data_IF_954747623980
#
_entry.id   IF_954747623980
#
_cell.length_a   1.000
_cell.length_b   1.000
_cell.length_c   1.000
_cell.angle_alpha   90.00
_cell.angle_beta   90.00
_cell.angle_gamma   90.00
#
_symmetry.space_group_name_H-M   'P 1'
#
loop_
_entity.id
_entity.type
_entity.pdbx_description
1 polymer ?
#
# COMPACT_ATOMS: atom_id res chain seq x y z
N UNK A 1 33.24 -29.46 -41.75
CA UNK A 1 34.02 -29.23 -42.45
C UNK A 1 33.03 -27.90 -43.04
N UNK A 2 32.70 -26.79 -42.31
CA UNK A 2 32.43 -25.51 -42.47
C UNK A 2 33.12 -24.34 -41.98
N UNK A 3 33.90 -23.66 -42.87
CA UNK A 3 34.64 -22.58 -41.67
C UNK A 3 33.94 -21.41 -41.36
N UNK A 4 34.15 -21.56 -40.16
CA UNK A 4 33.82 -20.19 -39.09
C UNK A 4 34.33 -19.11 -39.56
N UNK A 5 34.02 -17.61 -40.15
CA UNK A 5 34.58 -16.68 -40.78
C UNK A 5 34.67 -15.91 -39.30
N UNK A 6 36.29 -15.68 -39.76
CA UNK A 6 36.84 -14.43 -38.23
C UNK A 6 35.85 -12.74 -38.26
N UNK A 7 35.31 -12.90 -36.72
CA UNK A 7 35.06 -11.43 -36.54
C UNK A 7 35.77 -10.92 -36.17
N UNK A 8 36.24 -9.98 -36.98
CA UNK A 8 37.37 -8.46 -36.24
C UNK A 8 37.24 -7.89 -35.22
N UNK A 9 37.96 -8.00 -33.88
CA UNK A 9 37.93 -7.11 -32.90
C UNK A 9 37.28 -5.75 -33.14
N UNK A 10 37.03 -5.00 -33.90
CA UNK A 10 37.53 -3.40 -34.30
C UNK A 10 35.83 -2.65 -33.61
N UNK A 11 36.81 -1.60 -32.23
CA UNK A 11 36.18 -0.65 -31.98
C UNK A 11 34.33 -0.52 -31.57
N UNK A 12 34.69 -1.07 -30.27
CA UNK A 12 33.63 -0.12 -29.60
C UNK A 12 34.47 0.76 -28.33
N UNK A 13 34.84 1.92 -28.64
CA UNK A 13 35.17 3.10 -28.37
C UNK A 13 34.53 4.12 -29.01
N UNK A 14 33.60 4.52 -28.55
CA UNK A 14 33.09 6.14 -28.72
C UNK A 14 31.25 6.75 -27.93
N UNK A 15 32.05 6.52 -26.70
CA UNK A 15 31.11 7.06 -26.18
C UNK A 15 31.02 8.47 -26.22
N UNK A 16 29.66 9.00 -26.70
CA UNK A 16 29.58 11.06 -27.14
C UNK A 16 30.42 11.23 -26.01
N UNK A 17 31.33 12.51 -25.65
CA UNK A 17 31.82 13.39 -25.00
C UNK A 17 30.77 13.50 -24.06
N UNK A 18 31.17 13.98 -22.67
CA UNK A 18 29.76 14.67 -22.02
C UNK A 18 29.78 16.15 -22.04
N UNK A 19 28.78 17.12 -22.89
CA UNK A 19 28.79 18.17 -22.89
C UNK A 19 29.36 19.19 -24.12
N UNK A 20 29.15 19.33 -24.84
CA UNK A 20 29.08 20.38 -25.47
C UNK A 20 27.80 20.92 -26.05
N UNK A 21 27.27 21.57 -25.25
CA UNK A 21 25.90 22.04 -25.90
C UNK A 21 26.20 22.72 -27.26
N UNK A 22 25.23 22.34 -28.29
CA UNK A 22 25.33 22.64 -29.57
C UNK A 22 25.49 24.43 -29.72
N UNK A 23 26.95 24.75 -30.52
CA UNK A 23 26.71 26.61 -30.44
C UNK A 23 25.13 26.82 -31.29
N UNK A 24 24.53 26.67 -32.14
CA UNK A 24 23.71 26.98 -32.72
C UNK A 24 22.07 26.54 -31.93
N UNK A 25 22.54 26.18 -30.54
CA UNK A 25 20.76 26.70 -29.95
C UNK A 25 20.73 27.49 -29.47
N UNK A 26 20.70 28.73 -29.76
CA UNK A 26 20.19 30.19 -29.43
C UNK A 26 18.83 30.15 -28.82
N UNK A 27 18.71 29.53 -27.95
CA UNK A 27 17.91 29.37 -26.60
C UNK A 27 17.75 30.99 -25.93
N UNK A 28 16.96 31.78 -25.87
CA UNK A 28 17.05 33.06 -25.25
C UNK A 28 16.95 32.63 -23.58
N UNK A 29 18.14 33.21 -23.08
CA UNK A 29 18.28 32.86 -21.77
C UNK A 29 17.01 32.96 -21.11
N UNK A 30 16.72 31.63 -20.29
CA UNK A 30 14.85 31.82 -20.10
C UNK A 30 15.25 32.52 -18.61
N UNK A 31 14.29 33.95 -18.44
CA UNK A 31 14.25 34.84 -17.90
C UNK A 31 13.99 33.85 -16.72
N UNK A 32 14.80 34.05 -15.61
CA UNK A 32 14.42 33.56 -14.03
C UNK A 32 12.73 34.38 -14.24
N UNK A 33 11.99 33.61 -14.10
CA UNK A 33 10.46 34.34 -13.47
C UNK A 33 10.51 34.74 -12.20
N UNK A 34 10.62 35.65 -11.99
CA UNK A 34 10.80 36.58 -10.73
C UNK A 34 10.17 35.77 -9.95
N UNK A 35 10.96 35.55 -8.77
CA UNK A 35 10.20 34.63 -7.51
C UNK A 35 9.11 35.13 -7.15
N UNK A 36 7.79 34.62 -7.60
CA UNK A 36 6.65 35.30 -6.91
C UNK A 36 6.65 34.48 -5.49
N UNK A 37 6.37 35.72 -4.93
CA UNK A 37 5.88 35.23 -3.07
C UNK A 37 4.84 34.94 -3.38
N UNK A 38 4.74 33.72 -2.39
CA UNK A 38 3.71 32.66 -1.97
C UNK A 38 3.05 33.44 -1.31
N UNK A 39 1.62 33.49 -1.59
CA UNK A 39 0.79 34.08 -0.59
C UNK A 39 0.79 33.80 1.25
N UNK A 40 0.21 35.10 1.85
CA UNK A 40 -0.54 34.12 3.04
C UNK A 40 -1.78 33.54 2.77
N UNK A 41 -1.93 33.87 2.02
CA UNK A 41 -3.34 33.12 2.11
C UNK A 41 -3.83 31.55 1.52
N UNK A 42 -2.92 31.15 0.60
CA UNK A 42 -2.18 29.70 0.31
C UNK A 42 -1.27 29.35 1.44
N UNK A 43 -0.57 30.11 2.11
CA UNK A 43 0.55 29.39 3.42
C UNK A 43 -1.21 29.07 4.56
N UNK A 44 -2.10 29.50 4.45
CA UNK A 44 -3.07 29.63 5.79
C UNK A 44 -4.05 28.63 5.62
N UNK A 45 -3.84 27.91 3.95
CA UNK A 45 -4.31 26.67 3.27
C UNK A 45 -3.44 25.58 3.64
N UNK A 46 -2.31 25.46 4.24
CA UNK A 46 -1.69 24.38 4.28
C UNK A 46 -1.89 23.72 5.28
N UNK A 47 -2.93 22.55 5.25
CA UNK A 47 -2.58 21.57 6.27
C UNK A 47 -2.17 20.10 6.41
N UNK A 48 -1.71 20.20 7.97
CA UNK A 48 -1.72 19.13 8.29
C UNK A 48 -2.19 18.63 9.73
N UNK A 49 -2.36 16.71 9.55
CA UNK A 49 -2.89 16.48 10.67
C UNK A 49 -2.54 17.00 11.88
N UNK A 50 -3.40 17.82 13.12
CA UNK A 50 -3.00 18.35 13.91
C UNK A 50 -2.75 17.24 14.99
N UNK A 51 -1.87 17.59 15.83
CA UNK A 51 -1.44 17.10 16.84
C UNK A 51 -2.46 16.22 18.17
N UNK A 52 -3.55 17.28 17.97
CA UNK A 52 -5.25 16.47 18.62
C UNK A 52 -5.33 15.49 18.37
N UNK A 53 -5.59 15.45 16.78
CA UNK A 53 -5.54 14.66 15.95
C UNK A 53 -5.54 13.32 16.30
N UNK A 54 -3.90 13.67 16.09
CA UNK A 54 -3.36 11.99 16.46
C UNK A 54 -3.38 11.45 17.50
N UNK A 55 -3.55 12.06 18.67
CA UNK A 55 -3.40 11.75 19.66
C UNK A 55 -5.19 11.42 20.10
N UNK A 56 -5.63 11.86 19.33
CA UNK A 56 -7.29 11.40 18.84
C UNK A 56 -7.15 9.32 18.88
N UNK A 57 -6.53 9.44 17.43
CA UNK A 57 -6.12 8.40 16.73
C UNK A 57 -5.33 7.14 17.63
N UNK A 58 -4.61 8.09 18.35
CA UNK A 58 -3.48 7.10 19.00
C UNK A 58 -4.66 6.57 20.46
N UNK A 59 -5.65 7.10 20.96
CA UNK A 59 -6.58 6.86 22.05
C UNK A 59 -7.49 5.65 21.72
N UNK A 60 -7.99 5.87 20.14
CA UNK A 60 -8.70 5.05 19.32
C UNK A 60 -8.17 3.55 18.77
N UNK A 61 -6.79 4.13 18.75
CA UNK A 61 -6.48 2.66 18.52
C UNK A 61 -6.13 1.76 19.75
N UNK A 62 -5.44 2.30 20.95
CA UNK A 62 -5.56 1.40 21.83
C UNK A 62 -6.72 1.14 22.29
N UNK A 63 -7.60 1.88 22.53
CA UNK A 63 -9.37 1.24 22.56
C UNK A 63 -9.35 -0.48 21.98
N UNK A 64 -9.54 0.17 20.56
CA UNK A 64 -9.36 -1.08 19.97
C UNK A 64 -8.89 -2.21 20.26
N UNK A 65 -7.41 -2.19 20.16
CA UNK A 65 -6.29 -3.29 20.90
C UNK A 65 -6.88 -3.57 21.90
N UNK A 66 -7.59 -2.93 23.37
CA UNK A 66 -8.42 -3.74 24.39
C UNK A 66 -9.67 -4.00 24.15
N UNK A 67 -10.26 -3.79 22.86
CA UNK A 67 -11.53 -4.58 22.82
C UNK A 67 -11.57 -5.96 22.04
N UNK A 68 -10.79 -5.75 21.08
CA UNK A 68 -10.08 -6.84 20.19
C UNK A 68 -9.58 -7.94 20.75
N UNK A 69 -8.81 -7.72 22.12
CA UNK A 69 -7.85 -8.40 22.76
C UNK A 69 -6.13 -8.51 21.82
N UNK A 70 -5.35 -8.88 22.93
CA UNK A 70 -4.12 -8.78 22.04
C UNK A 70 -3.92 -10.32 21.72
N UNK A 71 -4.64 -11.19 22.38
CA UNK A 71 -4.20 -12.85 22.17
C UNK A 71 -4.83 -12.95 20.47
N UNK A 72 -5.77 -12.21 20.08
CA UNK A 72 -6.57 -12.50 18.76
C UNK A 72 -5.64 -11.63 17.60
N UNK A 73 -5.46 -10.28 17.99
CA UNK A 73 -4.19 -9.70 17.04
C UNK A 73 -3.17 -10.00 16.79
N UNK A 74 -3.03 -11.27 17.66
CA UNK A 74 -1.31 -11.68 17.78
C UNK A 74 -1.69 -13.02 16.43
N UNK A 75 -2.31 -13.73 16.77
CA UNK A 75 -3.63 -14.50 16.17
C UNK A 75 -3.54 -14.43 14.92
N UNK A 76 -3.90 -13.09 14.52
CA UNK A 76 -4.51 -12.59 13.18
C UNK A 76 -3.35 -12.65 12.51
N UNK A 77 -2.13 -11.85 13.00
CA UNK A 77 -0.57 -11.76 12.72
C UNK A 77 -0.08 -13.03 11.83
N UNK A 78 0.09 -13.87 12.82
CA UNK A 78 0.86 -15.25 12.92
C UNK A 78 -0.40 -16.55 11.50
N UNK A 79 -2.05 -16.00 11.09
CA UNK A 79 -2.14 -16.13 10.21
C UNK A 79 -1.81 -15.35 8.94
N UNK A 80 -1.72 -14.47 9.08
CA UNK A 80 -1.23 -13.58 7.71
C UNK A 80 0.27 -14.25 7.54
N UNK A 81 1.05 -14.60 8.35
CA UNK A 81 2.58 -14.83 8.68
C UNK A 81 2.22 -16.12 7.98
N UNK A 82 1.50 -17.36 8.19
CA UNK A 82 1.54 -18.69 7.68
C UNK A 82 1.09 -18.33 5.88
N UNK A 83 -0.23 -17.86 5.91
CA UNK A 83 -0.66 -17.27 4.68
C UNK A 83 0.25 -16.67 3.61
N UNK A 84 1.37 -16.21 4.06
CA UNK A 84 2.52 -15.37 3.16
C UNK A 84 3.62 -16.44 2.29
N UNK A 85 3.16 -17.52 2.80
CA UNK A 85 3.70 -18.81 2.51
C UNK A 85 3.40 -19.51 0.28
N UNK A 86 2.00 -18.68 0.19
CA UNK A 86 1.35 -19.84 -0.67
C UNK A 86 1.19 -18.18 -1.34
N UNK A 87 1.96 -17.21 -1.43
CA UNK A 87 1.89 -16.42 -2.57
C UNK A 87 2.48 -16.64 -3.61
N UNK A 88 2.49 -16.04 -5.15
CA UNK A 88 2.85 -16.27 -5.97
C UNK A 88 3.58 -15.25 -6.80
N UNK A 89 4.38 -15.14 -6.75
CA UNK A 89 5.09 -13.66 -6.77
C UNK A 89 6.64 -14.24 -7.42
N UNK A 90 6.80 -14.48 -9.38
CA UNK A 90 7.47 -14.88 -10.02
C UNK A 90 8.16 -14.09 -10.43
N UNK A 91 8.12 -12.39 -10.36
CA UNK A 91 8.48 -11.01 -10.91
C UNK A 91 8.76 -10.66 -9.62
N UNK A 92 8.43 -10.14 -8.55
CA UNK A 92 9.32 -9.46 -7.05
C UNK A 92 9.80 -10.28 -6.32
N UNK A 93 9.45 -11.63 -6.53
CA UNK A 93 9.88 -12.27 -5.08
C UNK A 93 9.28 -11.95 -3.77
N UNK A 94 8.72 -10.69 -4.23
CA UNK A 94 8.26 -10.28 -2.56
C UNK A 94 6.33 -10.82 -2.03
N UNK A 95 7.17 -12.35 -1.13
CA UNK A 95 5.86 -12.67 -0.43
C UNK A 95 4.96 -11.48 0.52
N UNK A 96 3.49 -11.44 0.40
CA UNK A 96 3.07 -10.60 1.21
C UNK A 96 1.67 -11.74 1.70
N UNK A 97 1.75 -11.96 2.70
CA UNK A 97 0.59 -12.66 3.55
C UNK A 97 -0.37 -11.44 4.33
N UNK A 98 -1.65 -11.79 4.25
CA UNK A 98 -2.81 -10.80 4.84
C UNK A 98 -3.94 -11.72 5.21
N UNK A 99 -4.45 -11.64 6.40
CA UNK A 99 -5.63 -11.86 7.70
C UNK A 99 -6.46 -10.55 8.17
N UNK A 100 -7.68 -10.72 7.63
CA UNK A 100 -8.23 -10.04 7.95
C UNK A 100 -9.64 -10.48 8.99
N UNK A 101 -9.62 -9.65 10.29
CA UNK A 101 -10.97 -9.90 11.03
C UNK A 101 -12.46 -9.08 10.77
N UNK A 102 -13.54 -9.66 10.93
CA UNK A 102 -14.84 -9.03 9.99
C UNK A 102 -15.46 -9.21 11.85
N UNK A 103 -16.69 -8.39 11.20
CA UNK A 103 -17.56 -7.55 12.11
C UNK A 103 -18.23 -9.46 12.61
N UNK A 104 -18.10 -10.39 12.00
CA UNK A 104 -18.77 -11.39 11.95
C UNK A 104 -17.91 -12.36 13.13
N UNK A 105 -16.47 -12.03 13.49
CA UNK A 105 -15.57 -12.87 14.29
C UNK A 105 -15.06 -13.86 13.60
N UNK A 106 -15.15 -13.70 12.03
CA UNK A 106 -14.45 -14.29 11.37
C UNK A 106 -13.19 -14.34 10.59
N UNK A 107 -12.02 -14.57 10.29
CA UNK A 107 -10.77 -14.20 9.69
C UNK A 107 -10.95 -15.24 8.21
N UNK A 108 -10.80 -14.37 7.27
CA UNK A 108 -10.48 -14.43 6.06
C UNK A 108 -8.78 -13.77 5.63
N UNK A 109 -8.31 -14.91 4.61
CA UNK A 109 -6.71 -14.78 4.30
C UNK A 109 -6.84 -14.42 2.74
N UNK A 110 -5.62 -14.17 2.73
CA UNK A 110 -5.16 -13.66 1.46
C UNK A 110 -3.59 -13.26 1.40
N UNK A 111 -3.26 -13.28 0.16
CA UNK A 111 -1.98 -13.15 -0.18
C UNK A 111 -1.63 -12.80 -1.28
N UNK A 112 -0.57 -11.84 -2.01
CA UNK A 112 -0.31 -11.42 -3.37
C UNK A 112 -0.05 -12.45 -4.69
N UNK A 113 -0.79 -12.36 -5.61
CA UNK A 113 -0.31 -12.98 -6.62
C UNK A 113 -0.28 -12.03 -7.63
N UNK A 114 1.13 -12.44 -8.62
CA UNK A 114 1.09 -11.59 -9.47
C UNK A 114 1.06 -12.07 -11.00
N UNK A 115 1.06 -11.27 -12.02
CA UNK A 115 0.48 -11.68 -13.12
C UNK A 115 1.51 -10.56 -14.63
N UNK A 116 1.32 -11.36 -15.26
CA UNK A 116 2.35 -10.72 -17.05
C UNK A 116 1.77 -9.08 -17.02
N UNK A 117 0.61 -9.21 -16.62
CA UNK A 117 0.22 -7.61 -16.71
C UNK A 117 -0.11 -6.91 -15.43
N UNK A 118 0.61 -6.23 -15.13
CA UNK A 118 1.11 -5.63 -13.68
C UNK A 118 -0.71 -4.90 -12.97
N UNK A 119 -1.31 -4.48 -13.81
CA UNK A 119 -2.90 -3.82 -13.63
C UNK A 119 -3.72 -4.91 -12.95
N UNK A 120 -3.50 -6.27 -13.08
CA UNK A 120 -3.75 -7.70 -13.19
C UNK A 120 -3.39 -8.17 -11.99
N UNK A 121 -2.75 -7.61 -11.09
CA UNK A 121 -1.54 -8.08 -10.14
C UNK A 121 -2.47 -8.12 -8.87
N UNK A 122 -3.23 -9.11 -8.23
CA UNK A 122 -3.61 -9.34 -6.85
C UNK A 122 -2.70 -9.00 -5.66
N UNK A 123 -3.23 -7.96 -4.96
CA UNK A 123 -2.52 -7.62 -3.48
C UNK A 123 -3.00 -8.35 -2.05
N UNK A 124 -2.54 -8.61 -1.48
CA UNK A 124 -3.10 -10.09 -0.54
C UNK A 124 -4.38 -9.54 0.42
N UNK A 125 -4.64 -8.01 0.24
CA UNK A 125 -5.44 -6.99 1.38
C UNK A 125 -6.74 -7.57 0.39
N UNK A 126 -6.50 -7.33 -0.99
CA UNK A 126 -7.30 -7.20 -2.07
C UNK A 126 -8.30 -8.97 -1.86
N UNK A 127 -7.09 -9.87 -2.02
CA UNK A 127 -7.54 -11.26 -2.28
C UNK A 127 -7.65 -11.68 -0.38
N UNK A 128 -7.66 -11.31 0.55
CA UNK A 128 -8.45 -11.17 1.31
C UNK A 128 -10.23 -10.98 1.98
N UNK A 129 -10.04 -9.86 0.81
CA UNK A 129 -11.65 -8.81 0.92
C UNK A 129 -12.09 -9.32 -0.57
N UNK A 130 -11.83 -9.61 -0.96
CA UNK A 130 -12.57 -10.63 -2.02
C UNK A 130 -12.92 -12.02 -1.52
N UNK A 131 -12.16 -12.76 -0.83
CA UNK A 131 -12.27 -13.85 0.10
C UNK A 131 -13.52 -13.61 1.13
N UNK A 132 -13.52 -12.52 1.92
CA UNK A 132 -15.15 -12.24 2.70
C UNK A 132 -15.66 -12.41 1.93
N UNK A 133 -15.95 -11.08 0.30
CA UNK A 133 -17.13 -11.05 0.09
C UNK A 133 -17.57 -12.36 -0.27
N UNK A 134 -17.05 -13.24 -0.89
CA UNK A 134 -17.51 -14.63 -1.50
C UNK A 134 -18.01 -15.63 -0.62
N UNK A 135 -17.33 -15.30 0.62
CA UNK A 135 -18.78 -16.25 1.93
C UNK A 135 -18.86 -15.37 2.19
N UNK A 136 -20.03 -14.73 1.87
CA UNK A 136 -21.00 -14.41 2.11
C UNK A 136 -21.16 -12.95 3.13
N UNK A 137 -19.72 -12.36 3.43
CA UNK A 137 -18.95 -11.63 4.80
C UNK A 137 -20.23 -10.26 4.78
N UNK A 138 -20.61 -9.72 3.42
CA UNK A 138 -21.63 -8.32 3.07
C UNK A 138 -22.85 -8.83 3.53
N UNK A 139 -23.32 -10.10 3.16
CA UNK A 139 -24.96 -10.55 3.51
C UNK A 139 -25.21 -10.06 5.16
N UNK A 140 -23.75 -10.97 5.75
CA UNK A 140 -24.00 -11.26 7.32
C UNK A 140 -23.70 -9.95 8.55
N UNK A 141 -22.31 -8.98 7.81
CA UNK A 141 -22.32 -8.03 8.82
C UNK A 141 -22.39 -6.57 7.52
N UNK A 142 -23.02 -6.62 6.91
CA UNK A 142 -22.97 -4.86 5.80
C UNK A 142 -21.53 -4.88 4.56
N UNK A 143 -22.04 -4.13 4.01
CA UNK A 143 -20.75 -3.15 3.57
C UNK A 143 -19.14 -3.45 4.56
N UNK A 144 -19.26 -2.55 5.84
CA UNK A 144 -18.74 -2.21 5.99
C UNK A 144 -18.07 -3.50 7.39
N UNK A 145 -17.54 -4.51 6.92
CA UNK A 145 -17.46 -5.26 7.54
C UNK A 145 -16.07 -5.45 8.60
N UNK A 146 -15.13 -4.67 7.67
CA UNK A 146 -13.34 -4.66 8.19
C UNK A 146 -13.53 -4.20 9.33
N UNK A 147 -13.01 -5.03 10.22
CA UNK A 147 -12.51 -4.51 11.83
C UNK A 147 -10.92 -4.73 11.95
N UNK A 148 -10.43 -5.33 11.63
CA UNK A 148 -9.15 -5.37 11.71
C UNK A 148 -8.16 -5.75 10.25
N UNK A 149 -6.85 -5.95 10.30
CA UNK A 149 -6.70 -6.39 9.01
C UNK A 149 -4.62 -6.32 9.08
N UNK A 150 -4.04 -7.82 9.21
CA UNK A 150 -3.01 -8.19 9.54
C UNK A 150 -2.15 -8.56 7.97
N UNK A 151 -0.60 -7.16 7.87
CA UNK A 151 -0.04 -7.90 6.85
C UNK A 151 1.02 -8.73 7.33
N UNK A 152 2.00 -9.55 6.58
CA UNK A 152 2.95 -10.04 6.90
C UNK A 152 4.13 -10.44 5.85
N UNK A 153 4.97 -9.51 6.22
CA UNK A 153 6.19 -9.41 4.85
C UNK A 153 7.66 -9.41 5.66
N UNK A 154 8.59 -9.32 4.45
CA UNK A 154 9.66 -9.13 5.07
C UNK A 154 9.96 -7.48 5.29
N UNK A 155 9.31 -6.79 4.79
CA UNK A 155 9.73 -4.80 4.87
C UNK A 155 9.09 -4.65 5.90
N UNK A 156 8.95 -3.43 6.01
CA UNK A 156 8.24 -2.78 7.32
C UNK A 156 6.74 -1.56 6.63
N UNK A 157 6.57 -1.67 5.19
CA UNK A 157 5.34 -1.10 4.85
C UNK A 157 3.93 -1.59 5.32
N UNK A 158 3.34 -0.63 5.02
CA UNK A 158 2.06 -0.53 5.75
C UNK A 158 1.09 -1.00 4.01
N UNK A 159 0.23 -1.48 4.28
CA UNK A 159 -0.71 -1.56 2.94
C UNK A 159 -0.64 -0.17 1.83
N UNK A 160 -0.33 -0.77 0.41
CA UNK A 160 0.02 0.25 -0.45
C UNK A 160 -1.52 1.44 -1.11
N UNK A 161 -1.01 2.11 -1.51
CA UNK A 161 -2.65 3.72 -1.52
C UNK A 161 -3.69 2.96 -2.23
N UNK A 162 -3.41 1.60 -3.26
CA UNK A 162 -4.65 0.72 -4.06
C UNK A 162 -5.79 -0.33 -2.55
N UNK A 163 -4.67 -0.76 -2.00
CA UNK A 163 -5.16 -1.38 -0.78
C UNK A 163 -6.27 -0.24 0.17
N UNK A 164 -5.62 0.86 0.33
CA UNK A 164 -6.38 1.06 1.47
C UNK A 164 -7.59 2.02 0.99
N UNK A 165 -7.54 2.80 -0.13
CA UNK A 165 -8.89 2.27 -1.06
C UNK A 165 -9.71 1.37 -1.22
N UNK A 166 -9.73 0.30 -1.23
CA UNK A 166 -10.45 -0.92 -1.34
C UNK A 166 -10.96 -1.30 -0.05
N UNK A 167 -9.70 -1.06 0.84
CA UNK A 167 -10.28 -0.64 2.48
C UNK A 167 -11.38 -0.06 2.95
N UNK A 168 -11.23 1.43 2.58
CA UNK A 168 -12.51 2.45 2.63
C UNK A 168 -13.22 1.80 2.25
N UNK A 169 -13.43 1.34 1.33
CA UNK A 169 -15.02 0.18 0.74
C UNK A 169 -15.43 -0.58 1.80
N UNK A 170 -14.82 -1.00 2.79
CA UNK A 170 -14.86 -2.30 3.73
C UNK A 170 -14.77 -1.62 5.50
N UNK A 171 -14.28 -0.42 5.58
CA UNK A 171 -14.67 0.45 6.36
C UNK A 171 -14.45 1.25 6.71
N UNK A 172 -14.92 2.12 7.52
CA UNK A 172 -14.69 3.53 7.92
C UNK A 172 -13.36 3.62 8.59
N UNK A 173 -12.86 3.02 9.89
CA UNK A 173 -11.80 3.17 9.93
C UNK A 173 -11.76 1.55 10.55
N UNK A 174 -9.98 0.80 11.05
CA UNK A 174 -10.27 -0.32 10.89
C UNK A 174 -8.68 -0.38 11.44
N UNK A 175 -8.19 -1.22 12.50
CA UNK A 175 -6.57 -1.65 13.02
C UNK A 175 -5.67 -2.13 11.17
N UNK A 176 -5.09 -1.62 11.89
CA UNK A 176 -3.55 -1.98 10.42
C UNK A 176 -2.55 -2.93 11.28
N UNK A 177 -2.14 -3.91 11.47
CA UNK A 177 -0.90 -4.54 11.76
C UNK A 177 -0.20 -4.92 10.76
N UNK A 178 1.12 -4.47 10.87
CA UNK A 178 1.95 -4.86 9.94
C UNK A 178 3.27 -5.73 11.04
N UNK A 179 3.07 -7.14 10.19
CA UNK A 179 3.88 -8.22 10.80
C UNK A 179 5.24 -8.55 10.08
N UNK A 180 6.24 -9.23 10.77
CA UNK A 180 7.28 -9.51 10.20
C UNK A 180 7.04 -11.32 9.27
N UNK A 181 7.67 -12.18 8.90
CA UNK A 181 7.37 -13.15 8.53
C UNK A 181 7.13 -14.35 9.22
N UNK A 182 7.66 -14.31 10.65
CA UNK A 182 7.19 -14.89 11.56
C UNK A 182 6.12 -14.92 12.47
N UNK A 183 5.55 -13.81 12.28
CA UNK A 183 4.25 -13.29 12.80
C UNK A 183 4.30 -12.34 13.92
N UNK A 184 5.73 -11.74 13.91
CA UNK A 184 5.82 -10.65 15.35
C UNK A 184 5.23 -9.06 14.64
N UNK A 185 4.11 -9.00 15.53
CA UNK A 185 3.87 -7.49 14.95
C UNK A 185 5.01 -6.11 15.13
N UNK A 186 5.30 -5.74 14.32
CA UNK A 186 6.10 -4.32 13.70
C UNK A 186 5.78 -3.08 14.22
N UNK A 187 4.20 -3.13 13.69
CA UNK A 187 3.59 -1.75 13.44
C UNK A 187 1.80 -1.90 13.98
N UNK A 188 1.46 -1.17 14.64
CA UNK A 188 -0.29 -0.86 15.33
C UNK A 188 -0.66 0.66 14.19
N UNK A 189 -1.34 0.28 13.51
CA UNK A 189 -1.97 1.89 12.90
C UNK A 189 -3.13 1.79 12.43
N UNK A 190 -4.02 2.89 12.36
CA UNK A 190 -5.45 2.40 11.23
C UNK A 190 -4.99 2.83 10.28
N UNK A 191 -6.20 2.35 9.40
CA UNK A 191 -6.83 3.47 8.28
C UNK A 191 -7.05 4.68 7.73
N UNK A 192 -7.48 5.02 8.80
CA UNK A 192 -7.54 6.54 9.21
C UNK A 192 -6.71 7.40 8.96
N UNK A 193 -5.25 6.79 10.11
CA UNK A 193 -4.19 7.23 9.84
C UNK A 193 -3.37 6.97 8.49
N UNK A 194 -3.49 6.05 7.90
CA UNK A 194 -3.06 5.63 6.22
C UNK A 194 -3.30 6.37 5.21
N UNK A 195 -5.09 6.87 5.24
CA UNK A 195 -5.46 7.29 4.49
C UNK A 195 -6.56 8.15 5.01
N UNK A 196 -6.15 9.71 5.67
CA UNK A 196 -6.47 10.63 6.00
C UNK A 196 -7.89 11.34 4.64
N UNK A 197 -9.07 11.64 5.36
CA UNK A 197 -10.10 12.45 4.42
C UNK A 197 -10.00 11.42 3.32
N UNK A 198 -10.07 9.78 3.41
CA UNK A 198 -10.43 9.25 2.21
C UNK A 198 -11.86 9.36 1.19
N UNK A 199 -11.35 9.36 -0.15
CA UNK A 199 -12.82 9.50 -0.84
C UNK A 199 -13.45 8.17 -0.67
N UNK A 200 -15.11 8.19 -0.25
CA UNK A 200 -15.72 7.00 0.07
C UNK A 200 -16.97 7.90 -0.80
N UNK A 201 -17.87 6.30 -1.04
CA UNK A 201 -19.12 6.05 -1.76
C UNK A 201 -20.11 7.68 -1.25
N UNK A 202 -20.08 8.21 -0.24
CA UNK A 202 -20.84 9.38 0.36
C UNK A 202 -20.06 10.41 -0.43
N UNK A 203 -18.77 10.49 -0.81
CA UNK A 203 -18.63 11.63 -1.95
C UNK A 203 -19.51 11.32 -3.20
N UNK A 204 -19.96 10.18 -3.39
CA UNK A 204 -20.71 10.05 -4.60
C UNK A 204 -22.39 10.25 -4.63
N UNK A 205 -22.51 10.44 -3.21
CA UNK A 205 -23.85 11.02 -2.96
C UNK A 205 -24.38 9.22 -2.79
N UNK A 206 -23.73 8.39 -2.16
CA UNK A 206 -24.05 7.24 -2.03
C UNK A 206 -23.88 6.75 -0.31
N UNK A 207 -25.33 7.00 0.71
CA UNK A 207 -25.19 6.33 1.69
C UNK A 207 -24.71 4.65 1.98
#
# INVERSE_FOLDING_TARGET
HQSLGSLNPGSYLDAPPPGRCCDQCHHPPRKRRGGSSITPELVSTIWTVPDSERQLEKTWILGEITRLGEDSLLKLCQSAAQQRQHAYVPYSHYQVGVAILAKSGQVYLGNNVERVSYSETDHGEEAAITNAVIQGEVEQSGRKFLVALACAHSGDSAPCGRCRQIMAEHADNCLVLVADPKGNVKRVTSLKTLLPYAFTPTHLGIS
#
